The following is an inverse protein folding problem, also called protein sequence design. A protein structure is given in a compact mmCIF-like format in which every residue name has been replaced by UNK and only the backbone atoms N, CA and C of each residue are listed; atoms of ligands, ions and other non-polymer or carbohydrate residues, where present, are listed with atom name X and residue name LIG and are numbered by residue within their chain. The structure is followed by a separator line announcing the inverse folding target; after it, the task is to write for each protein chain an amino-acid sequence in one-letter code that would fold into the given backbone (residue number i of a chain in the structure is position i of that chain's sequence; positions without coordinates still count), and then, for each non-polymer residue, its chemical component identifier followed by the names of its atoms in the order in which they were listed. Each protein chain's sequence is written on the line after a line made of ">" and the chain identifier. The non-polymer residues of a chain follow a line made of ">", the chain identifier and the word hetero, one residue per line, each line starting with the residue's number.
data_IF_147282092595
#
_entry.id   IF_147282092595
#
_cell.length_a   1.000
_cell.length_b   1.000
_cell.length_c   1.000
_cell.angle_alpha   90.00
_cell.angle_beta   90.00
_cell.angle_gamma   90.00
#
_symmetry.space_group_name_H-M   'P 1'
#
loop_
_entity.id
_entity.type
_entity.pdbx_description
1 polymer ?
#
# COMPACT_ATOMS: atom_id res chain seq x y z
N UNK A 1 -53.24 64.11 19.26
CA UNK A 1 -54.06 64.56 17.86
C UNK A 1 -52.85 64.60 17.55
N UNK A 2 -53.70 64.26 15.71
CA UNK A 2 -52.76 63.94 13.97
C UNK A 2 -52.05 63.13 14.11
N UNK A 3 -51.53 62.22 13.39
CA UNK A 3 -52.11 61.35 12.53
C UNK A 3 -51.63 61.54 11.15
N UNK A 4 -50.79 60.97 10.29
CA UNK A 4 -50.39 60.87 8.59
C UNK A 4 -49.47 59.53 8.52
N UNK A 5 -50.11 58.14 8.25
CA UNK A 5 -49.95 57.89 6.96
C UNK A 5 -49.77 58.53 5.55
N UNK A 6 -48.74 57.58 4.73
CA UNK A 6 -49.13 56.18 4.16
C UNK A 6 -47.51 55.59 3.39
N UNK A 7 -47.07 55.49 3.09
CA UNK A 7 -47.28 54.07 2.11
C UNK A 7 -47.17 52.38 2.54
N UNK A 8 -46.65 51.75 1.13
CA UNK A 8 -45.92 51.16 0.94
C UNK A 8 -45.40 50.66 -0.41
N UNK A 9 -44.31 50.42 -0.70
CA UNK A 9 -44.36 49.20 -2.25
C UNK A 9 -43.23 48.11 -2.50
N UNK A 10 -43.54 46.86 -2.43
CA UNK A 10 -43.71 45.75 -2.91
C UNK A 10 -42.78 45.91 -4.36
N UNK A 11 -41.71 45.07 -4.77
CA UNK A 11 -40.91 44.86 -6.03
C UNK A 11 -40.50 43.86 -5.75
N UNK A 12 -40.94 42.56 -6.89
CA UNK A 12 -40.45 41.11 -6.68
C UNK A 12 -39.54 41.29 -7.61
N UNK A 13 -38.34 40.83 -7.19
CA UNK A 13 -37.43 40.26 -8.19
C UNK A 13 -37.26 39.18 -8.80
N UNK A 14 -37.30 38.51 -10.19
CA UNK A 14 -37.67 37.41 -10.60
C UNK A 14 -36.58 37.29 -10.89
N UNK A 15 -36.54 35.58 -10.97
CA UNK A 15 -35.28 34.22 -10.77
C UNK A 15 -35.67 34.52 -12.77
N UNK A 16 -33.81 34.26 -13.05
CA UNK A 16 -33.68 34.26 -14.66
C UNK A 16 -33.00 32.98 -14.32
N UNK A 17 -33.85 31.41 -14.71
CA UNK A 17 -33.52 30.65 -15.29
C UNK A 17 -32.73 30.70 -16.29
N UNK A 18 -31.41 30.18 -16.19
CA UNK A 18 -30.30 29.82 -17.58
C UNK A 18 -30.80 28.58 -18.14
N UNK A 19 -31.26 28.02 -19.98
CA UNK A 19 -31.60 27.63 -20.86
C UNK A 19 -31.59 28.26 -21.59
N UNK A 20 -30.33 28.49 -22.82
CA UNK A 20 -29.69 28.76 -23.98
C UNK A 20 -29.91 27.88 -24.53
N UNK A 21 -30.91 27.72 -26.01
CA UNK A 21 -31.73 27.15 -26.90
C UNK A 21 -30.56 27.22 -27.75
N UNK A 22 -29.30 26.99 -28.78
CA UNK A 22 -29.13 26.82 -29.96
C UNK A 22 -30.19 26.17 -31.14
N UNK A 23 -29.82 27.30 -32.00
CA UNK A 23 -30.91 27.45 -33.17
C UNK A 23 -30.31 27.13 -34.36
N UNK A 24 -29.76 25.90 -34.90
CA UNK A 24 -29.25 25.55 -36.41
C UNK A 24 -30.19 26.08 -37.31
N UNK A 25 -30.05 26.69 -38.36
CA UNK A 25 -30.13 26.50 -39.84
C UNK A 25 -29.89 25.75 -40.43
N UNK A 26 -31.02 25.38 -40.89
CA UNK A 26 -30.96 24.34 -42.43
C UNK A 26 -29.97 24.48 -43.86
N UNK A 27 -29.29 24.14 -44.23
CA UNK A 27 -29.60 23.93 -45.70
C UNK A 27 -28.76 22.52 -46.41
N UNK A 28 -29.95 22.04 -47.59
CA UNK A 28 -30.18 21.14 -48.16
C UNK A 28 -29.60 21.00 -49.99
N UNK A 29 -28.65 20.70 -50.17
CA UNK A 29 -28.48 20.14 -51.76
C UNK A 29 -28.59 18.49 -51.92
N UNK A 30 -28.91 18.31 -52.71
CA UNK A 30 -29.35 16.99 -53.62
C UNK A 30 -28.57 16.81 -54.76
N UNK A 31 -27.90 15.58 -55.01
CA UNK A 31 -27.94 15.43 -56.17
C UNK A 31 -27.21 14.10 -56.68
N UNK A 32 -28.19 13.35 -57.92
CA UNK A 32 -28.10 11.71 -58.03
C UNK A 32 -27.78 12.02 -59.75
N UNK A 33 -27.12 10.79 -59.92
CA UNK A 33 -26.69 9.88 -60.91
C UNK A 33 -25.90 9.33 -61.35
N UNK A 34 -26.47 7.90 -61.28
CA UNK A 34 -26.13 6.51 -62.29
C UNK A 34 -25.07 7.20 -63.49
N UNK A 35 -24.57 5.78 -63.90
CA UNK A 35 -25.06 4.72 -64.33
C UNK A 35 -23.49 3.49 -64.47
N UNK A 36 -24.14 2.50 -64.31
CA UNK A 36 -22.81 1.15 -64.90
C UNK A 36 -21.85 0.51 -64.02
N UNK A 37 -21.98 -0.74 -63.74
CA UNK A 37 -22.52 -2.05 -64.37
C UNK A 37 -21.75 -3.09 -65.01
N UNK A 38 -21.80 -3.99 -64.38
CA UNK A 38 -21.17 -5.38 -64.63
C UNK A 38 -21.21 -6.11 -63.45
N UNK A 39 -21.91 -8.09 -63.45
CA UNK A 39 -22.26 -8.47 -62.28
C UNK A 39 -21.10 -9.69 -61.84
N UNK A 40 -20.52 -9.72 -60.59
CA UNK A 40 -19.50 -10.42 -60.30
C UNK A 40 -20.60 -11.24 -59.61
N UNK A 41 -20.06 -12.56 -59.37
CA UNK A 41 -20.90 -13.69 -58.60
C UNK A 41 -20.66 -13.78 -57.14
N UNK A 42 -21.44 -13.18 -55.92
CA UNK A 42 -20.85 -13.84 -54.77
C UNK A 42 -21.73 -13.75 -53.36
N UNK A 43 -22.27 -15.50 -53.07
CA UNK A 43 -23.07 -15.93 -52.32
C UNK A 43 -22.83 -14.93 -51.16
N UNK A 44 -24.19 -14.03 -50.73
CA UNK A 44 -24.18 -13.52 -49.39
C UNK A 44 -24.69 -14.63 -48.53
N UNK A 45 -24.09 -15.40 -47.49
CA UNK A 45 -23.94 -16.04 -46.37
C UNK A 45 -24.92 -15.19 -44.80
N UNK A 46 -25.85 -15.18 -44.85
CA UNK A 46 -26.00 -14.25 -44.03
C UNK A 46 -25.77 -14.87 -42.45
N UNK A 47 -24.18 -14.78 -41.87
CA UNK A 47 -24.04 -14.75 -40.86
C UNK A 47 -24.89 -13.79 -39.71
N UNK A 48 -25.52 -14.64 -38.73
CA UNK A 48 -25.75 -13.44 -37.77
C UNK A 48 -24.53 -12.98 -36.78
N UNK A 49 -24.07 -12.18 -36.64
CA UNK A 49 -22.99 -11.92 -35.86
C UNK A 49 -23.76 -11.60 -34.21
N UNK A 50 -23.86 -12.60 -33.68
CA UNK A 50 -24.05 -12.40 -32.37
C UNK A 50 -23.72 -10.75 -31.42
N UNK A 51 -24.05 -10.23 -31.46
CA UNK A 51 -23.47 -9.60 -30.14
C UNK A 51 -22.91 -9.40 -29.15
N UNK A 52 -21.77 -9.71 -28.76
CA UNK A 52 -20.79 -9.67 -27.16
C UNK A 52 -21.48 -9.10 -26.40
N UNK A 53 -21.84 -9.80 -25.34
CA UNK A 53 -22.51 -9.64 -24.11
C UNK A 53 -21.72 -9.28 -23.03
N UNK A 54 -21.62 -7.97 -23.17
CA UNK A 54 -20.95 -6.87 -22.39
C UNK A 54 -21.49 -6.76 -20.84
N UNK A 55 -21.23 -7.83 -20.34
CA UNK A 55 -22.01 -7.89 -18.78
C UNK A 55 -21.04 -8.87 -18.04
N UNK A 56 -19.98 -8.87 -17.50
CA UNK A 56 -19.24 -9.17 -16.91
C UNK A 56 -17.59 -8.69 -16.57
N UNK A 57 -17.48 -7.20 -16.02
CA UNK A 57 -16.32 -6.50 -15.18
C UNK A 57 -16.96 -6.48 -14.00
N UNK A 58 -17.12 -7.61 -13.31
CA UNK A 58 -17.17 -7.93 -12.26
C UNK A 58 -15.51 -7.67 -11.30
N UNK A 59 -15.80 -7.29 -10.06
CA UNK A 59 -14.23 -7.52 -9.71
C UNK A 59 -14.30 -8.45 -9.22
N UNK A 60 -13.02 -9.32 -9.29
CA UNK A 60 -12.99 -10.92 -8.26
C UNK A 60 -13.27 -11.02 -7.22
N UNK A 61 -14.39 -11.79 -7.27
CA UNK A 61 -15.00 -12.69 -5.97
C UNK A 61 -13.83 -13.14 -5.10
N UNK A 62 -13.18 -13.39 -4.25
CA UNK A 62 -12.59 -13.92 -3.10
C UNK A 62 -13.02 -15.58 -4.11
N UNK A 63 -12.01 -16.09 -4.54
CA UNK A 63 -12.46 -17.60 -5.05
C UNK A 63 -11.78 -18.45 -3.56
N UNK A 64 -12.98 -19.09 -3.08
CA UNK A 64 -12.83 -20.33 -2.02
C UNK A 64 -11.63 -20.85 -2.16
N UNK A 65 -10.89 -21.63 -1.19
CA UNK A 65 -10.23 -22.85 -1.64
C UNK A 65 -10.54 -23.93 -2.43
N UNK A 66 -10.19 -24.32 -3.95
CA UNK A 66 -10.35 -25.42 -4.05
C UNK A 66 -9.58 -26.56 -3.76
N UNK A 67 -9.80 -27.49 -3.41
CA UNK A 67 -8.92 -28.93 -2.61
C UNK A 67 -8.01 -29.24 -4.03
N UNK A 68 -6.82 -28.68 -4.57
CA UNK A 68 -5.43 -29.33 -4.89
C UNK A 68 -5.30 -30.19 -3.97
N UNK A 69 -4.48 -31.41 -4.61
CA UNK A 69 -3.94 -32.39 -4.20
C UNK A 69 -3.00 -31.91 -3.50
N UNK A 70 -2.68 -31.85 -2.15
CA UNK A 70 -1.21 -31.71 -1.46
C UNK A 70 -0.14 -32.75 -1.72
N UNK A 71 0.62 -32.12 -3.05
CA UNK A 71 2.15 -32.91 -2.82
C UNK A 71 2.89 -32.02 -1.95
N UNK A 72 3.38 -32.96 -0.96
CA UNK A 72 3.95 -32.26 -0.03
C UNK A 72 5.47 -31.96 -0.34
N UNK A 73 5.77 -30.75 0.58
CA UNK A 73 7.13 -30.62 0.24
C UNK A 73 8.27 -30.58 0.79
N UNK A 74 9.64 -31.11 0.22
CA UNK A 74 10.76 -31.74 1.65
C UNK A 74 11.01 -31.22 2.61
N UNK A 75 10.71 -29.86 2.89
CA UNK A 75 11.66 -29.09 3.90
C UNK A 75 10.17 -28.54 5.27
N UNK A 76 8.96 -29.23 5.38
CA UNK A 76 7.21 -29.05 5.74
C UNK A 76 7.70 -30.14 7.20
N UNK A 77 6.99 -29.67 8.61
CA UNK A 77 6.68 -30.19 9.56
C UNK A 77 5.53 -30.04 10.08
N UNK A 78 4.79 -31.12 10.54
CA UNK A 78 3.41 -30.82 10.62
C UNK A 78 3.11 -30.68 12.13
N UNK A 79 3.68 -29.42 12.66
CA UNK A 79 3.41 -29.26 13.83
C UNK A 79 1.95 -29.09 14.36
N UNK A 80 1.22 -29.09 15.41
CA UNK A 80 0.10 -29.13 15.96
C UNK A 80 -0.09 -27.74 16.93
N UNK A 81 1.06 -26.20 16.85
CA UNK A 81 0.50 -25.58 18.09
C UNK A 81 0.78 -23.58 16.53
N UNK A 82 -0.98 -23.00 16.64
CA UNK A 82 -0.72 -22.32 16.17
C UNK A 82 -0.32 -21.54 17.24
N UNK A 83 1.14 -20.42 17.38
CA UNK A 83 1.68 -19.90 18.17
C UNK A 83 0.65 -19.16 17.47
N UNK A 84 0.42 -17.76 19.22
CA UNK A 84 0.04 -16.48 18.70
C UNK A 84 0.75 -15.45 18.93
N UNK A 85 0.34 -14.17 18.52
CA UNK A 85 1.09 -13.29 19.20
C UNK A 85 -0.14 -12.30 19.78
N UNK A 86 -0.44 -11.96 21.16
CA UNK A 86 -1.11 -10.82 21.79
C UNK A 86 -1.29 -9.66 21.36
N UNK A 87 -2.10 -9.02 21.42
CA UNK A 87 -2.58 -7.82 20.78
C UNK A 87 -1.71 -6.71 21.79
N UNK A 88 -1.36 -5.91 21.27
CA UNK A 88 -1.12 -4.72 22.31
C UNK A 88 -2.12 -3.89 22.88
N UNK A 89 -2.24 -2.89 23.76
CA UNK A 89 -3.32 -2.23 24.26
C UNK A 89 -3.58 -1.28 22.79
N UNK A 90 -5.19 -1.24 23.32
CA UNK A 90 -6.17 0.15 22.41
C UNK A 90 -5.69 1.36 22.10
N UNK A 91 -5.38 1.90 21.25
CA UNK A 91 -4.88 3.25 21.45
C UNK A 91 -4.92 4.77 20.24
N UNK A 92 -4.37 5.25 20.14
CA UNK A 92 -4.85 6.25 19.10
C UNK A 92 -3.63 6.60 18.13
N UNK A 93 -3.64 6.73 16.66
CA UNK A 93 -2.63 7.05 15.93
C UNK A 93 -2.88 7.91 15.08
N UNK A 94 -1.74 9.12 15.40
CA UNK A 94 -2.00 10.29 14.64
C UNK A 94 -0.94 10.25 13.39
N UNK A 95 -1.60 10.36 12.05
CA UNK A 95 -0.97 10.85 11.06
C UNK A 95 -1.27 11.85 10.65
N UNK A 96 0.06 12.67 10.58
CA UNK A 96 0.06 14.19 10.55
C UNK A 96 0.60 14.63 9.07
N UNK A 97 -0.20 15.48 8.56
CA UNK A 97 0.34 15.43 6.84
C UNK A 97 1.40 16.09 6.69
N UNK A 98 1.96 16.81 7.56
CA UNK A 98 4.22 17.01 7.41
C UNK A 98 4.52 15.80 6.74
N UNK A 99 4.29 14.37 6.93
CA UNK A 99 4.78 13.59 7.08
C UNK A 99 5.23 12.93 5.80
N UNK A 100 4.25 13.75 4.87
CA UNK A 100 3.98 13.39 3.06
C UNK A 100 4.78 14.53 2.36
N UNK A 101 5.46 13.54 1.98
CA UNK A 101 6.33 14.75 1.28
C UNK A 101 6.13 15.42 -0.12
N UNK A 102 4.67 15.00 -0.28
CA UNK A 102 3.62 16.04 -0.95
C UNK A 102 3.44 17.32 -0.12
N UNK A 103 3.46 17.09 0.96
CA UNK A 103 3.05 18.58 1.83
C UNK A 103 3.85 19.31 2.24
N UNK A 104 5.25 18.45 2.75
CA UNK A 104 6.38 18.93 2.72
C UNK A 104 6.20 20.31 3.38
N UNK A 105 6.71 21.42 3.26
CA UNK A 105 6.29 22.53 4.03
C UNK A 105 4.73 23.50 3.46
N UNK A 106 4.10 23.51 2.58
CA UNK A 106 2.76 24.46 1.54
C UNK A 106 2.27 23.24 1.10
N UNK A 107 1.10 22.60 1.35
CA UNK A 107 0.01 22.16 0.58
C UNK A 107 -1.18 23.39 0.16
N UNK A 108 -0.63 24.19 -1.53
CA UNK A 108 -1.84 24.93 -1.68
C UNK A 108 -2.27 24.85 -2.99
N UNK A 109 -3.79 24.65 -2.90
CA UNK A 109 -4.84 24.68 -4.06
C UNK A 109 -5.10 25.77 -4.82
N UNK A 110 -4.82 26.31 -6.39
CA UNK A 110 -5.48 27.33 -6.81
C UNK A 110 -6.57 27.06 -7.99
N UNK A 111 -6.70 28.51 -8.48
CA UNK A 111 -7.53 28.37 -9.63
C UNK A 111 -8.92 27.98 -8.93
N UNK A 112 -10.17 28.19 -10.18
CA UNK A 112 -11.82 27.71 -9.84
C UNK A 112 -11.97 26.25 -9.58
N UNK A 113 -11.37 25.14 -9.87
CA UNK A 113 -11.19 23.85 -9.44
C UNK A 113 -9.92 23.08 -8.91
N UNK A 114 -9.39 21.80 -8.11
CA UNK A 114 -8.20 21.79 -7.43
C UNK A 114 -8.52 20.84 -6.49
N UNK A 115 -7.07 19.90 -6.53
CA UNK A 115 -7.52 18.94 -5.70
C UNK A 115 -6.19 18.24 -5.20
N UNK A 116 -5.64 17.84 -4.03
CA UNK A 116 -4.91 16.99 -3.68
C UNK A 116 -5.13 15.49 -2.84
N UNK A 117 -4.01 14.89 -3.53
CA UNK A 117 -4.44 13.45 -2.74
C UNK A 117 -3.23 13.08 -2.02
N UNK A 118 -3.57 12.91 -0.62
CA UNK A 118 -2.67 11.95 0.12
C UNK A 118 -3.01 10.45 0.61
N UNK A 119 -1.95 9.85 0.05
CA UNK A 119 -2.05 8.28 0.42
C UNK A 119 -1.61 7.70 1.91
N UNK A 120 -2.25 6.90 2.14
CA UNK A 120 -2.05 6.14 3.51
C UNK A 120 -2.48 4.62 3.74
N UNK A 121 -1.32 3.84 4.25
CA UNK A 121 -1.87 2.59 4.54
C UNK A 121 -2.69 2.31 6.26
N UNK A 122 -3.65 0.86 5.86
CA UNK A 122 -4.00 0.25 7.06
C UNK A 122 -3.16 -1.11 7.70
N UNK A 123 -2.48 -0.84 8.98
CA UNK A 123 -1.66 -2.18 9.38
C UNK A 123 -2.61 -3.21 9.25
N UNK A 124 -2.00 -4.34 8.83
CA UNK A 124 -2.43 -5.75 8.87
C UNK A 124 -3.28 -5.88 9.97
N UNK A 125 -2.73 -5.72 11.28
CA UNK A 125 -3.41 -6.39 12.52
C UNK A 125 -4.49 -5.19 13.29
N UNK A 126 -4.64 -4.26 12.61
CA UNK A 126 -5.88 -3.13 13.23
C UNK A 126 -7.13 -3.28 12.77
N UNK A 127 -7.39 -3.18 14.29
CA UNK A 127 -9.16 -2.97 14.16
C UNK A 127 -9.92 -1.70 13.77
N UNK A 128 -9.70 -1.16 13.11
CA UNK A 128 -10.09 0.39 13.29
C UNK A 128 -11.69 0.45 13.78
N UNK A 129 -12.01 1.65 14.91
CA UNK A 129 -12.76 1.91 15.68
C UNK A 129 -13.43 3.23 14.85
N UNK A 130 -12.71 4.25 15.15
CA UNK A 130 -13.47 5.41 14.31
C UNK A 130 -11.82 5.87 13.67
N UNK A 131 -11.75 6.41 12.33
CA UNK A 131 -11.53 7.14 11.89
C UNK A 131 -11.54 8.79 11.40
N UNK A 132 -10.88 9.52 12.21
CA UNK A 132 -10.78 11.29 12.03
C UNK A 132 -9.99 11.67 10.60
N UNK A 133 -10.70 12.19 9.78
CA UNK A 133 -9.92 13.41 9.03
C UNK A 133 -10.29 15.01 9.58
N UNK A 134 -9.10 15.35 10.38
CA UNK A 134 -9.11 16.68 10.85
C UNK A 134 -7.84 17.64 9.73
N UNK A 135 -8.98 18.44 9.15
CA UNK A 135 -8.05 19.65 8.09
C UNK A 135 -8.01 20.75 8.11
N UNK A 136 -7.20 21.56 8.58
CA UNK A 136 -6.73 22.93 9.38
C UNK A 136 -6.71 23.57 7.55
N UNK A 137 -7.25 24.81 7.55
CA UNK A 137 -6.93 25.65 6.37
C UNK A 137 -7.19 26.68 6.71
N UNK A 138 -6.43 27.61 5.40
CA UNK A 138 -6.82 28.77 5.39
C UNK A 138 -7.27 28.93 3.47
N UNK A 139 -8.13 30.35 3.16
CA UNK A 139 -8.50 30.26 2.23
C UNK A 139 -8.26 32.19 1.47
N UNK A 140 -7.87 32.48 0.25
CA UNK A 140 -8.10 34.17 0.10
C UNK A 140 -9.65 34.75 0.83
N UNK A 141 -9.41 36.04 1.36
CA UNK A 141 -9.99 36.27 1.75
C UNK A 141 -11.21 37.38 0.50
N UNK A 142 -10.84 37.23 -0.55
CA UNK A 142 -11.52 37.39 -1.94
C UNK A 142 -12.83 36.45 -2.45
N UNK A 143 -12.76 35.02 -2.02
CA UNK A 143 -13.50 33.91 -2.34
C UNK A 143 -15.38 34.33 -1.74
N UNK A 144 -15.81 34.34 -2.72
CA UNK A 144 -17.91 34.15 -2.43
C UNK A 144 -18.26 33.00 -1.89
N UNK A 145 -18.09 32.79 -0.64
CA UNK A 145 -18.47 31.95 0.36
C UNK A 145 -19.72 31.01 -0.02
N UNK A 146 -20.32 31.43 -0.65
CA UNK A 146 -21.55 30.86 -1.09
C UNK A 146 -21.62 29.72 -2.14
N UNK A 147 -20.02 29.94 -2.82
CA UNK A 147 -19.83 29.08 -4.42
C UNK A 147 -18.36 28.64 -4.29
N UNK A 148 -17.94 28.97 -3.09
CA UNK A 148 -16.51 28.35 -2.85
C UNK A 148 -16.71 26.97 -1.54
N UNK A 149 -16.27 26.13 -1.97
CA UNK A 149 -16.26 24.98 -1.03
C UNK A 149 -14.85 23.76 -0.92
N UNK A 150 -14.67 23.43 0.35
CA UNK A 150 -13.70 22.25 0.76
C UNK A 150 -14.10 20.89 1.07
N UNK A 151 -13.87 20.26 0.00
CA UNK A 151 -14.99 18.83 -0.13
C UNK A 151 -13.43 17.56 0.31
N UNK A 152 -14.38 16.65 1.25
CA UNK A 152 -13.09 15.37 1.58
C UNK A 152 -13.81 14.54 1.04
N UNK A 153 -12.65 13.37 0.50
CA UNK A 153 -13.31 12.46 0.24
C UNK A 153 -12.20 11.05 0.59
N UNK A 154 -12.74 9.74 0.68
CA UNK A 154 -12.12 9.03 1.13
C UNK A 154 -12.51 7.97 0.06
N UNK A 155 -11.31 7.07 -0.45
CA UNK A 155 -11.43 6.54 -1.51
C UNK A 155 -12.62 6.49 -3.07
N UNK A 156 -12.84 7.70 -3.52
CA UNK A 156 -13.71 8.17 -4.53
C UNK A 156 -15.04 8.23 -3.41
N UNK A 157 -15.67 8.57 -2.29
CA UNK A 157 -16.57 8.44 -1.29
C UNK A 157 -16.36 9.80 -0.94
N UNK A 158 -17.39 10.90 -0.96
CA UNK A 158 -17.30 11.80 -0.42
C UNK A 158 -17.71 11.79 1.09
N UNK A 159 -16.90 12.35 1.70
CA UNK A 159 -16.93 12.23 3.55
C UNK A 159 -17.65 13.36 4.30
N UNK A 160 -17.48 14.75 3.52
CA UNK A 160 -18.01 15.70 4.33
C UNK A 160 -17.52 17.39 3.08
N UNK A 161 -18.39 18.44 3.18
CA UNK A 161 -17.96 19.49 2.74
C UNK A 161 -18.51 20.61 3.50
N UNK A 162 -17.18 21.87 3.48
CA UNK A 162 -17.60 23.00 4.46
C UNK A 162 -17.41 24.08 3.42
N UNK A 163 -17.46 25.10 3.69
CA UNK A 163 -18.10 26.56 2.69
C UNK A 163 -16.48 27.23 2.91
N UNK A 164 -16.11 27.86 2.40
CA UNK A 164 -14.81 28.93 2.65
C UNK A 164 -15.06 29.94 2.66
N UNK A 165 -15.58 30.23 4.31
CA UNK A 165 -16.44 31.21 4.95
C UNK A 165 -15.55 32.41 5.48
N UNK A 166 -13.69 31.69 5.89
CA UNK A 166 -12.93 32.31 7.16
C UNK A 166 -13.09 33.71 6.70
N UNK A 167 -12.94 34.78 7.66
CA UNK A 167 -12.77 36.38 7.52
C UNK A 167 -11.55 36.58 7.39
N UNK A 168 -10.77 37.33 6.78
CA UNK A 168 -9.51 37.79 6.48
C UNK A 168 -8.24 36.89 6.56
N UNK A 169 -8.91 35.36 5.86
CA UNK A 169 -7.75 34.33 5.54
C UNK A 169 -7.22 33.67 7.16
N UNK A 170 -8.45 33.72 8.32
CA UNK A 170 -7.82 32.87 9.31
C UNK A 170 -8.14 31.44 9.08
N UNK A 171 -7.73 30.66 10.23
CA UNK A 171 -7.47 29.31 10.35
C UNK A 171 -8.82 28.96 10.48
N UNK A 172 -9.52 28.16 9.48
CA UNK A 172 -10.91 27.16 9.59
C UNK A 172 -9.95 26.12 9.80
N UNK A 173 -10.90 25.04 10.97
CA UNK A 173 -10.81 23.82 11.42
C UNK A 173 -12.09 22.47 10.80
N UNK A 174 -12.17 22.03 10.22
CA UNK A 174 -13.09 20.88 9.58
C UNK A 174 -12.73 19.15 10.08
N UNK A 175 -13.86 18.78 10.74
CA UNK A 175 -13.47 17.50 11.05
C UNK A 175 -14.74 16.59 10.62
N UNK A 176 -14.05 15.40 9.97
CA UNK A 176 -15.39 14.75 9.14
C UNK A 176 -14.82 12.60 9.89
N UNK A 177 -15.71 12.50 10.14
CA UNK A 177 -15.65 11.20 10.75
C UNK A 177 -15.85 10.06 9.03
N UNK A 178 -15.14 9.61 9.14
CA UNK A 178 -14.29 8.42 8.32
C UNK A 178 -15.47 7.28 8.54
N UNK A 179 -16.36 7.00 7.62
CA UNK A 179 -16.82 5.77 7.96
C UNK A 179 -16.08 4.51 7.43
N UNK A 180 -15.82 3.09 8.62
CA UNK A 180 -14.91 2.40 8.74
C UNK A 180 -14.57 1.06 7.28
N UNK A 181 -16.34 1.27 6.75
CA UNK A 181 -16.20 0.42 5.83
C UNK A 181 -15.81 1.11 4.17
N UNK A 182 -15.62 2.51 4.36
CA UNK A 182 -14.71 3.29 3.51
C UNK A 182 -13.16 2.74 3.15
N UNK A 183 -12.51 2.17 4.17
CA UNK A 183 -11.20 2.10 4.67
C UNK A 183 -10.64 0.72 4.16
N UNK A 184 -9.48 0.70 3.31
CA UNK A 184 -8.69 -0.66 2.41
C UNK A 184 -7.49 -0.54 3.19
N UNK A 185 -6.65 -1.45 2.39
CA UNK A 185 -5.21 -1.70 3.40
C UNK A 185 -4.35 -0.90 2.51
N UNK A 186 -4.77 0.00 1.47
CA UNK A 186 -4.58 1.04 1.05
C UNK A 186 -5.72 2.55 0.79
N UNK A 187 -5.54 3.73 1.18
CA UNK A 187 -6.16 4.54 0.91
C UNK A 187 -5.90 6.11 0.38
N UNK A 188 -6.96 6.44 0.09
CA UNK A 188 -5.92 7.90 -0.94
C UNK A 188 -7.33 9.19 0.22
N UNK A 189 -6.43 9.96 0.59
CA UNK A 189 -7.63 11.42 1.28
C UNK A 189 -7.69 12.02 -0.30
N UNK A 190 -8.93 12.33 -0.72
CA UNK A 190 -8.69 13.56 -1.42
C UNK A 190 -9.25 14.64 -1.24
N UNK A 191 -8.72 15.86 -1.18
CA UNK A 191 -8.74 17.40 -0.59
C UNK A 191 -9.15 18.30 -1.92
N UNK A 192 -10.36 18.32 -2.40
CA UNK A 192 -10.82 19.02 -3.58
C UNK A 192 -11.10 20.61 -2.60
N UNK A 193 -10.85 21.84 -4.09
CA UNK A 193 -11.33 22.47 -3.54
C UNK A 193 -12.28 23.25 -4.71
N UNK A 194 -13.59 23.79 -4.64
CA UNK A 194 -14.50 24.89 -5.80
C UNK A 194 -14.08 26.02 -5.17
N UNK A 195 -14.05 27.30 -5.63
CA UNK A 195 -13.26 28.41 -5.26
C UNK A 195 -14.05 29.13 -6.37
N UNK A 196 -14.42 30.33 -6.10
CA UNK A 196 -15.23 31.49 -7.20
C UNK A 196 -14.77 32.84 -6.26
N UNK A 197 -14.64 33.56 -6.87
CA UNK A 197 -14.32 34.99 -6.73
C UNK A 197 -15.43 36.20 -7.25
N UNK A 198 -16.50 35.56 -8.25
CA UNK A 198 -16.86 36.32 -8.41
C UNK A 198 -18.90 36.13 -8.77
N UNK A 199 -19.59 36.80 -8.40
CA UNK A 199 -21.18 36.26 -7.78
C UNK A 199 -21.59 36.01 -9.11
N UNK A 200 -21.25 36.39 -10.17
CA UNK A 200 -21.84 36.15 -11.97
C UNK A 200 -20.84 34.61 -12.49
N UNK A 201 -19.99 34.17 -11.91
CA UNK A 201 -19.31 33.54 -12.95
C UNK A 201 -18.57 33.76 -13.91
N UNK A 202 -17.94 35.11 -14.07
CA UNK A 202 -17.36 35.57 -14.85
C UNK A 202 -15.84 36.01 -14.64
N UNK A 203 -15.34 34.86 -13.27
CA UNK A 203 -14.07 35.24 -13.61
C UNK A 203 -12.67 34.59 -14.26
N UNK A 204 -11.45 35.25 -14.22
CA UNK A 204 -10.31 34.29 -15.08
C UNK A 204 -10.47 33.34 -13.92
N UNK A 205 -10.55 31.85 -14.85
CA UNK A 205 -9.90 30.49 -14.04
C UNK A 205 -8.27 30.41 -13.33
N UNK A 206 -7.38 31.42 -13.59
CA UNK A 206 -6.07 31.34 -13.25
C UNK A 206 -6.45 32.99 -12.12
N UNK A 207 -7.32 33.40 -11.68
CA UNK A 207 -7.07 34.83 -11.01
C UNK A 207 -6.25 34.62 -9.67
N UNK A 208 -4.90 35.22 -9.38
CA UNK A 208 -3.83 34.59 -8.01
C UNK A 208 -4.77 34.75 -6.89
N UNK A 209 -6.22 35.46 -7.04
CA UNK A 209 -6.97 35.77 -5.80
C UNK A 209 -7.67 34.67 -5.25
N UNK A 210 -7.73 32.99 -6.26
CA UNK A 210 -8.28 32.05 -6.57
C UNK A 210 -7.25 30.60 -5.64
N UNK A 211 -7.44 31.39 -4.33
CA UNK A 211 -6.25 30.11 -3.49
C UNK A 211 -6.92 29.30 -2.10
N UNK A 212 -6.69 28.33 -1.90
CA UNK A 212 -6.78 27.43 -0.40
C UNK A 212 -5.81 26.72 0.17
N UNK A 213 -5.37 27.05 1.28
CA UNK A 213 -3.94 26.47 1.98
C UNK A 213 -4.49 25.25 2.93
N UNK A 214 -3.95 24.30 2.80
CA UNK A 214 -4.41 23.09 3.67
C UNK A 214 -2.89 23.11 4.28
N UNK A 215 -3.00 23.07 6.00
CA UNK A 215 -1.66 23.51 6.80
C UNK A 215 -1.04 22.54 7.34
N UNK A 216 -0.38 21.95 7.59
CA UNK A 216 1.30 20.90 7.71
C UNK A 216 0.59 20.20 9.16
N UNK A 217 -0.13 20.46 9.74
CA UNK A 217 -0.99 20.28 10.81
C UNK A 217 -2.44 19.65 11.21
N UNK A 218 -2.93 19.39 9.68
CA UNK A 218 -3.88 18.61 9.48
C UNK A 218 -3.82 17.05 9.49
N UNK A 219 -4.40 16.55 9.75
CA UNK A 219 -4.11 15.20 10.24
C UNK A 219 -5.18 14.21 9.61
N UNK A 220 -4.88 12.93 9.57
CA UNK A 220 -5.75 11.40 10.00
C UNK A 220 -5.48 11.44 11.28
N UNK A 221 -6.45 10.60 11.97
CA UNK A 221 -6.53 9.94 13.61
C UNK A 221 -7.05 9.02 13.37
N UNK A 222 -6.87 7.56 14.26
CA UNK A 222 -7.06 6.42 13.86
C UNK A 222 -7.60 6.18 15.57
N UNK A 223 -8.42 5.68 15.83
CA UNK A 223 -8.44 4.81 16.87
C UNK A 223 -8.72 3.17 16.81
N UNK A 224 -8.22 2.74 17.71
CA UNK A 224 -7.85 1.12 16.83
C UNK A 224 -7.55 0.25 18.09
N UNK A 225 -7.84 -1.05 17.85
CA UNK A 225 -7.30 -1.93 18.86
C UNK A 225 -6.45 -3.41 18.04
N UNK A 226 -5.41 -3.58 18.51
CA UNK A 226 -4.95 -4.94 17.55
C UNK A 226 -5.79 -5.91 17.94
N UNK A 227 -5.57 -6.71 16.77
CA UNK A 227 -5.96 -7.83 16.60
C UNK A 227 -4.71 -9.66 16.66
N UNK A 228 -4.82 -9.85 17.34
CA UNK A 228 -4.44 -11.16 17.55
C UNK A 228 -3.71 -11.84 16.61
N UNK A 229 -2.44 -12.24 16.57
CA UNK A 229 -2.05 -12.51 14.92
C UNK A 229 -1.41 -14.09 15.29
N UNK A 230 -1.64 -15.16 14.39
CA UNK A 230 -1.35 -16.40 14.07
C UNK A 230 0.04 -16.07 13.01
N UNK A 231 0.96 -16.66 13.48
CA UNK A 231 2.43 -17.28 13.65
C UNK A 231 2.71 -18.00 12.94
N UNK A 232 2.86 -17.83 11.22
CA UNK A 232 2.69 -18.85 9.87
C UNK A 232 3.87 -18.52 8.63
N UNK A 233 4.61 -19.36 8.86
CA UNK A 233 5.73 -19.11 7.45
C UNK A 233 4.91 -18.26 6.01
N UNK A 234 3.71 -19.44 5.99
CA UNK A 234 2.89 -18.98 4.68
C UNK A 234 2.17 -17.54 4.50
N UNK A 235 2.86 -16.39 5.74
CA UNK A 235 2.25 -15.16 5.43
C UNK A 235 3.67 -14.39 5.30
N UNK A 236 4.99 -15.18 5.80
CA UNK A 236 5.87 -14.31 5.60
C UNK A 236 6.15 -13.18 4.84
N UNK A 237 6.69 -11.97 4.67
CA UNK A 237 7.54 -11.93 6.03
C UNK A 237 6.65 -11.16 7.23
N UNK A 238 4.97 -11.39 7.01
CA UNK A 238 4.12 -10.62 8.26
C UNK A 238 4.54 -11.83 9.11
N UNK A 239 4.42 -11.20 10.44
CA UNK A 239 4.24 -9.91 11.75
C UNK A 239 5.56 -9.59 11.76
N UNK A 240 7.11 -10.09 11.08
CA UNK A 240 8.02 -9.91 11.17
C UNK A 240 8.88 -8.41 10.69
N UNK A 241 7.68 -8.09 9.17
CA UNK A 241 7.89 -6.84 8.46
C UNK A 241 6.49 -6.55 8.17
N UNK A 242 5.63 -5.71 8.46
CA UNK A 242 4.24 -5.41 7.61
C UNK A 242 4.47 -4.18 6.86
N UNK A 243 4.34 -4.41 6.19
CA UNK A 243 4.57 -3.46 4.28
C UNK A 243 3.13 -2.68 4.44
N UNK A 244 2.05 -2.53 5.54
CA UNK A 244 1.27 -1.52 5.56
C UNK A 244 1.67 -0.81 7.19
N UNK A 245 2.81 -0.98 7.56
CA UNK A 245 2.82 -0.07 8.71
C UNK A 245 3.12 1.52 8.45
N UNK A 246 2.11 1.88 9.44
CA UNK A 246 2.60 3.74 9.35
C UNK A 246 3.57 3.94 10.31
N UNK A 247 4.32 3.15 11.02
CA UNK A 247 5.79 3.40 11.67
C UNK A 247 6.46 2.43 11.23
N UNK A 248 8.08 3.09 11.33
CA UNK A 248 9.01 1.68 11.14
C UNK A 248 8.93 0.75 11.79
N UNK A 249 9.33 -0.28 10.65
CA UNK A 249 9.29 -1.72 11.47
C UNK A 249 10.67 -1.83 12.58
N UNK A 250 10.42 -1.85 13.79
CA UNK A 250 11.09 -2.44 14.80
C UNK A 250 11.81 -3.42 14.46
N UNK A 251 13.02 -3.68 14.67
CA UNK A 251 13.92 -5.23 14.83
C UNK A 251 15.24 -4.89 15.79
N UNK A 252 15.13 -5.89 16.86
CA UNK A 252 16.39 -6.48 17.48
C UNK A 252 16.78 -7.26 16.88
N UNK A 253 17.94 -7.60 16.78
CA UNK A 253 19.22 -8.84 16.91
C UNK A 253 19.83 -9.46 17.92
N UNK A 254 19.39 -10.21 18.55
CA UNK A 254 19.73 -10.94 19.57
C UNK A 254 21.44 -11.42 19.23
N UNK A 255 22.26 -10.56 20.39
CA UNK A 255 23.49 -11.07 19.92
C UNK A 255 24.11 -12.54 20.43
N UNK A 256 24.59 -13.12 20.08
CA UNK A 256 25.39 -14.51 20.81
C UNK A 256 26.16 -14.09 21.21
N UNK A 257 26.71 -15.19 22.27
CA UNK A 257 27.67 -15.03 23.25
C UNK A 257 28.71 -14.49 23.27
N UNK A 258 29.55 -14.96 21.65
CA UNK A 258 30.42 -15.01 20.65
C UNK A 258 30.47 -14.57 19.49
N UNK A 259 30.58 -13.13 19.20
CA UNK A 259 29.75 -13.00 17.72
C UNK A 259 31.04 -13.55 16.62
N UNK A 260 30.57 -14.14 15.91
CA UNK A 260 31.92 -14.83 14.79
C UNK A 260 31.52 -14.56 13.15
N UNK A 261 32.63 -14.76 12.20
CA UNK A 261 32.00 -14.52 10.64
C UNK A 261 30.46 -15.08 10.05
N UNK A 262 30.59 -16.58 11.04
CA UNK A 262 28.86 -16.93 10.12
C UNK A 262 27.62 -15.93 10.79
N UNK A 263 27.80 -15.74 11.94
CA UNK A 263 26.53 -15.13 12.45
C UNK A 263 26.58 -13.56 11.54
N UNK A 264 27.83 -13.19 12.01
CA UNK A 264 28.12 -11.25 11.38
C UNK A 264 27.99 -11.65 9.65
N UNK A 265 27.81 -12.72 8.99
CA UNK A 265 27.53 -12.87 7.48
C UNK A 265 26.05 -13.28 7.43
N UNK A 266 25.72 -14.19 7.97
CA UNK A 266 24.24 -14.62 8.22
C UNK A 266 23.13 -13.17 8.91
N UNK A 267 23.21 -12.49 9.77
CA UNK A 267 22.65 -11.58 10.27
C UNK A 267 23.02 -10.43 8.83
N UNK A 268 23.78 -9.93 8.55
CA UNK A 268 24.64 -8.93 7.27
C UNK A 268 23.23 -9.16 6.07
N UNK A 269 23.28 -10.35 6.00
CA UNK A 269 22.48 -10.93 4.51
C UNK A 269 21.20 -10.71 4.60
N UNK A 270 20.73 -11.74 6.05
CA UNK A 270 19.08 -11.17 6.36
C UNK A 270 18.84 -9.66 6.21
N UNK A 271 19.64 -9.24 6.92
CA UNK A 271 19.35 -7.54 7.07
C UNK A 271 18.80 -6.70 5.57
N UNK A 272 20.08 -6.79 4.88
CA UNK A 272 20.06 -6.58 3.78
C UNK A 272 19.44 -7.22 2.44
N UNK A 273 18.42 -8.44 3.38
CA UNK A 273 17.87 -8.97 2.21
C UNK A 273 15.94 -8.30 2.68
N UNK A 274 16.10 -7.75 4.02
CA UNK A 274 14.64 -6.93 4.76
C UNK A 274 14.70 -5.35 3.93
N UNK A 275 15.93 -5.06 4.02
CA UNK A 275 16.36 -3.76 3.11
C UNK A 275 15.48 -3.58 1.43
N UNK A 276 15.76 -4.82 1.22
CA UNK A 276 14.96 -4.73 -0.35
C UNK A 276 13.74 -5.24 -0.41
N UNK A 277 12.87 -5.73 0.69
CA UNK A 277 11.78 -5.98 0.94
C UNK A 277 11.18 -4.59 1.29
N UNK A 278 11.71 -3.86 2.05
CA UNK A 278 11.37 -2.50 2.48
C UNK A 278 11.37 -1.32 1.56
N UNK A 279 12.12 -1.72 0.80
CA UNK A 279 12.25 -0.14 -0.48
C UNK A 279 12.53 0.95 0.22
N UNK A 280 11.68 2.13 0.41
CA UNK A 280 11.60 3.38 0.97
C UNK A 280 11.23 3.03 2.11
N UNK A 281 10.25 1.65 2.55
CA UNK A 281 9.84 1.91 4.09
C UNK A 281 10.98 2.11 5.37
N UNK A 282 10.99 2.97 6.34
CA UNK A 282 12.40 2.83 7.46
C UNK A 282 12.08 1.28 8.40
N UNK A 283 12.93 0.82 8.44
CA UNK A 283 13.19 -0.07 9.47
C UNK A 283 13.90 0.09 10.49
N UNK A 284 13.56 0.31 11.76
CA UNK A 284 14.71 0.71 12.70
C UNK A 284 15.27 -0.24 13.54
N UNK A 285 16.67 -0.63 13.06
CA UNK A 285 17.56 -1.65 13.91
C UNK A 285 18.38 -1.50 14.96
N UNK A 286 18.12 -2.62 15.93
CA UNK A 286 19.01 -2.71 17.14
C UNK A 286 20.05 -3.73 17.41
N UNK A 287 20.78 -4.04 18.33
CA UNK A 287 21.35 -4.88 19.03
C UNK A 287 20.64 -5.17 20.22
N UNK A 288 20.81 -6.09 20.59
CA UNK A 288 20.20 -6.67 22.52
C UNK A 288 21.15 -7.71 22.84
N UNK A 289 20.89 -7.49 24.09
CA UNK A 289 21.70 -9.08 24.71
C UNK A 289 20.94 -10.07 25.32
N UNK A 290 19.45 -9.63 25.54
CA UNK A 290 19.06 -10.34 26.51
C UNK A 290 17.37 -9.90 25.37
N UNK A 291 16.39 -11.11 25.60
CA UNK A 291 14.92 -10.62 24.94
C UNK A 291 13.98 -9.54 26.05
N UNK A 292 15.03 -9.44 27.86
CA UNK A 292 14.19 -8.45 28.21
C UNK A 292 14.04 -6.91 28.19
N UNK A 293 15.09 -7.37 27.11
CA UNK A 293 15.71 -5.57 26.26
C UNK A 293 15.04 -5.26 25.23
N UNK A 294 13.30 -5.76 24.96
CA UNK A 294 12.29 -5.59 23.98
C UNK A 294 11.35 -4.61 24.72
N UNK A 295 11.16 -3.76 23.40
CA UNK A 295 9.91 -2.90 23.64
C UNK A 295 9.15 -3.45 23.15
N UNK A 296 7.57 -3.26 23.49
CA UNK A 296 6.78 -4.14 23.22
C UNK A 296 5.75 -3.61 21.84
N UNK A 297 5.81 -4.73 20.96
CA UNK A 297 5.79 -4.22 19.18
C UNK A 297 7.20 -4.51 18.46
N UNK A 298 8.82 -4.40 19.08
CA UNK A 298 9.68 -4.42 18.81
C UNK A 298 9.56 -6.26 18.34
N UNK A 299 10.20 -6.39 17.33
CA UNK A 299 10.06 -8.17 16.81
C UNK A 299 11.74 -8.39 17.26
N UNK A 300 12.15 -9.64 17.71
CA UNK A 300 13.23 -9.79 17.42
C UNK A 300 13.72 -11.15 17.00
N UNK A 301 15.17 -11.15 16.12
CA UNK A 301 15.49 -11.72 15.52
C UNK A 301 16.76 -12.91 16.11
N UNK A 302 17.00 -13.95 16.08
CA UNK A 302 17.83 -14.98 16.92
C UNK A 302 18.36 -15.79 15.85
N UNK A 303 19.60 -16.13 15.45
CA UNK A 303 20.53 -16.51 14.56
C UNK A 303 21.72 -17.17 15.28
N UNK A 304 21.69 -18.48 15.35
CA UNK A 304 22.96 -19.53 15.81
C UNK A 304 22.35 -20.98 16.33
N UNK A 305 23.33 -21.17 17.06
CA UNK A 305 22.99 -22.54 17.51
C UNK A 305 22.34 -22.51 19.07
N UNK A 306 22.48 -23.54 19.46
CA UNK A 306 21.77 -23.72 21.20
C UNK A 306 23.01 -23.27 22.21
N UNK A 307 24.50 -23.43 21.44
CA UNK A 307 25.71 -22.96 22.43
C UNK A 307 26.13 -21.42 21.77
N UNK A 308 25.74 -21.11 20.74
CA UNK A 308 25.78 -19.44 20.68
C UNK A 308 24.66 -18.85 21.02
N UNK A 309 23.73 -19.41 20.84
CA UNK A 309 22.39 -18.45 21.48
C UNK A 309 22.06 -19.30 22.85
N UNK A 310 22.35 -19.05 23.96
CA UNK A 310 21.82 -20.26 24.85
C UNK A 310 20.96 -19.89 25.74
N UNK A 311 20.03 -18.46 25.08
CA UNK A 311 18.26 -17.93 25.53
C UNK A 311 17.43 -18.98 24.44
N UNK A 312 18.08 -19.43 23.49
CA UNK A 312 17.41 -20.58 22.99
C UNK A 312 16.72 -21.57 23.81
N UNK A 313 17.53 -21.71 25.03
CA UNK A 313 16.61 -22.94 26.11
C UNK A 313 15.55 -22.29 27.28
N UNK A 314 15.81 -21.00 27.68
CA UNK A 314 14.52 -20.38 27.75
C UNK A 314 13.42 -19.70 27.39
N UNK A 315 13.33 -20.05 26.19
CA UNK A 315 12.30 -19.63 25.07
C UNK A 315 11.29 -20.98 25.39
N UNK A 316 9.63 -20.70 25.06
CA UNK A 316 8.95 -21.30 24.57
C UNK A 316 9.03 -21.86 22.94
N UNK A 317 9.83 -22.81 22.84
CA UNK A 317 9.89 -23.37 21.26
C UNK A 317 8.75 -24.94 21.00
N UNK A 318 8.47 -24.50 19.82
CA UNK A 318 7.61 -25.51 18.88
C UNK A 318 8.76 -26.45 19.21
N UNK A 319 9.39 -26.59 18.69
CA UNK A 319 10.54 -27.96 19.29
C UNK A 319 11.05 -28.04 19.91
N UNK A 320 11.34 -29.30 20.23
CA UNK A 320 12.34 -29.90 21.36
C UNK A 320 13.42 -29.77 21.47
N UNK A 321 14.45 -30.04 22.65
CA UNK A 321 15.89 -29.79 22.73
C UNK A 321 15.80 -30.92 23.47
N UNK A 322 17.46 -31.68 23.30
CA UNK A 322 17.82 -33.18 24.01
C UNK A 322 18.94 -32.52 24.04
N UNK A 323 19.78 -32.34 24.72
CA UNK A 323 20.97 -31.19 25.18
C UNK A 323 21.14 -30.19 24.40
N UNK A 324 21.94 -30.12 23.73
CA UNK A 324 21.97 -29.18 23.10
C UNK A 324 21.34 -29.63 21.02
N UNK A 325 21.08 -30.76 20.95
CA UNK A 325 20.02 -30.62 19.81
C UNK A 325 19.12 -30.94 19.16
N UNK A 326 18.44 -30.44 18.24
CA UNK A 326 17.27 -30.00 18.07
C UNK A 326 16.42 -31.52 17.85
N UNK A 327 15.68 -31.53 18.49
CA UNK A 327 14.56 -33.22 17.93
C UNK A 327 13.51 -32.99 17.00
N UNK A 328 12.97 -33.96 15.88
CA UNK A 328 12.19 -33.72 15.17
C UNK A 328 10.50 -34.04 15.35
N UNK A 329 9.77 -34.31 14.74
CA UNK A 329 8.26 -34.80 15.35
C UNK A 329 7.93 -36.23 15.98
N UNK A 330 9.30 -37.28 16.03
CA UNK A 330 9.81 -38.58 16.05
C UNK A 330 10.32 -38.38 17.36
N UNK A 331 10.76 -37.41 17.58
CA UNK A 331 11.84 -37.26 18.50
C UNK A 331 13.23 -37.97 18.13
N UNK A 332 13.22 -37.92 16.96
CA UNK A 332 14.76 -38.17 16.78
C UNK A 332 15.92 -36.64 16.85
N UNK A 333 17.32 -37.03 16.70
CA UNK A 333 17.76 -35.56 16.52
C UNK A 333 17.99 -34.96 15.04
N UNK A 334 17.63 -34.12 15.05
CA UNK A 334 17.56 -33.72 13.30
C UNK A 334 19.54 -33.62 12.82
N UNK A 335 19.33 -33.96 11.56
CA UNK A 335 20.46 -33.57 10.95
C UNK A 335 21.42 -32.76 10.78
N UNK A 336 22.51 -32.92 10.97
CA UNK A 336 23.79 -31.64 11.19
C UNK A 336 23.73 -30.54 10.32
N UNK A 337 23.29 -30.72 8.82
CA UNK A 337 22.82 -29.95 7.64
C UNK A 337 21.75 -29.27 7.46
N UNK A 338 21.06 -29.61 8.46
CA UNK A 338 19.54 -29.82 8.41
C UNK A 338 19.23 -27.59 8.98
N UNK A 339 18.35 -26.95 8.30
CA UNK A 339 18.44 -25.76 9.18
C UNK A 339 17.03 -26.10 10.17
N UNK A 340 17.03 -24.85 10.40
CA UNK A 340 15.32 -25.07 11.61
C UNK A 340 15.54 -23.35 11.51
N UNK A 341 14.35 -23.07 10.83
CA UNK A 341 13.39 -21.49 11.41
C UNK A 341 12.30 -22.06 11.92
N UNK A 342 11.76 -21.21 13.06
CA UNK A 342 10.56 -21.22 13.84
C UNK A 342 10.12 -19.81 14.17
N UNK A 343 9.22 -19.64 14.11
CA UNK A 343 8.14 -18.46 14.67
C UNK A 343 7.23 -18.16 16.20
N UNK A 344 8.17 -17.76 17.29
CA UNK A 344 7.52 -17.86 18.51
C UNK A 344 7.68 -16.80 19.13
N UNK A 345 6.78 -16.37 20.11
CA UNK A 345 7.15 -15.55 21.25
C UNK A 345 8.06 -14.98 21.72
N UNK A 346 8.12 -13.96 22.78
CA UNK A 346 8.39 -13.68 24.34
C UNK A 346 7.49 -14.35 25.07
N UNK A 347 8.24 -14.31 26.34
CA UNK A 347 7.42 -15.00 27.72
C UNK A 347 5.63 -14.59 27.79
N UNK A 348 5.79 -12.79 27.55
CA UNK A 348 4.17 -12.20 27.77
C UNK A 348 3.23 -12.48 26.38
N UNK A 349 3.80 -12.84 25.16
CA UNK A 349 3.48 -13.20 24.06
C UNK A 349 3.24 -11.48 23.34
N UNK A 350 3.76 -10.79 23.75
CA UNK A 350 3.29 -8.92 23.13
C UNK A 350 4.11 -8.92 22.02
N UNK A 351 5.99 -9.66 21.94
CA UNK A 351 6.57 -9.62 20.90
C UNK A 351 6.67 -10.90 20.22
N UNK A 352 7.10 -10.72 18.40
CA UNK A 352 7.73 -11.77 17.66
C UNK A 352 9.11 -12.28 17.96
N UNK A 353 9.33 -13.32 17.76
CA UNK A 353 10.74 -14.18 17.69
C UNK A 353 10.70 -15.05 16.55
N UNK A 354 11.30 -14.60 15.54
CA UNK A 354 12.03 -15.51 14.30
C UNK A 354 13.40 -15.92 14.76
N UNK A 355 13.40 -17.02 14.72
CA UNK A 355 14.76 -17.89 14.84
C UNK A 355 14.94 -18.96 13.85
N UNK A 356 16.31 -18.58 13.22
CA UNK A 356 16.65 -19.12 12.54
C UNK A 356 18.14 -19.55 13.07
N UNK A 357 18.11 -20.94 12.91
CA UNK A 357 18.92 -22.07 14.05
C UNK A 357 19.05 -23.54 13.49
N UNK A 358 20.17 -24.67 14.28
CA UNK A 358 20.41 -25.80 13.64
C UNK A 358 21.32 -26.27 14.84
N UNK A 359 21.96 -27.59 14.59
CA UNK A 359 22.86 -28.05 15.30
C UNK A 359 24.21 -27.88 14.85
N UNK A 360 24.35 -27.15 13.73
CA UNK A 360 25.50 -26.25 13.17
C UNK A 360 25.23 -24.82 12.91
N UNK A 361 26.58 -23.95 12.79
CA UNK A 361 26.47 -22.95 12.26
C UNK A 361 25.90 -22.91 11.14
N UNK A 362 26.56 -23.58 10.17
CA UNK A 362 26.33 -23.42 8.76
C UNK A 362 24.60 -24.02 8.37
N UNK A 363 24.41 -24.81 9.52
CA UNK A 363 22.57 -25.22 8.95
C UNK A 363 22.05 -24.36 9.59
N UNK A 364 22.37 -23.02 10.77
CA UNK A 364 21.85 -22.04 11.06
C UNK A 364 21.98 -20.53 9.82
N UNK A 365 22.94 -20.81 9.29
CA UNK A 365 23.09 -20.12 7.84
C UNK A 365 22.27 -20.64 6.92
N UNK A 366 22.12 -21.55 6.93
CA UNK A 366 21.21 -22.48 5.82
C UNK A 366 19.37 -22.12 5.86
N UNK A 367 19.29 -21.74 7.17
CA UNK A 367 18.38 -21.46 7.64
C UNK A 367 17.67 -20.30 7.34
N UNK A 368 18.83 -19.05 7.33
CA UNK A 368 18.91 -18.12 7.04
C UNK A 368 18.45 -17.70 5.23
N UNK A 369 19.02 -18.30 4.60
CA UNK A 369 19.44 -18.45 3.38
C UNK A 369 18.12 -18.63 2.64
N UNK A 370 16.97 -19.59 3.44
CA UNK A 370 15.89 -20.40 2.63
C UNK A 370 14.80 -18.66 3.00
N UNK A 371 15.00 -17.54 3.90
CA UNK A 371 14.10 -16.55 4.29
C UNK A 371 14.53 -15.36 2.80
N UNK A 372 16.05 -15.73 2.67
CA UNK A 372 16.09 -14.63 1.74
C UNK A 372 15.77 -15.19 -0.18
N UNK A 373 15.57 -16.15 -0.41
CA UNK A 373 15.18 -16.77 -1.57
C UNK A 373 13.65 -16.87 -2.20
N UNK A 374 13.19 -16.17 -2.93
CA UNK A 374 11.94 -15.86 -2.63
C UNK A 374 10.86 -17.08 -3.18
N UNK A 375 11.47 -17.68 -3.92
CA UNK A 375 10.90 -19.10 -3.98
C UNK A 375 10.72 -19.94 -2.90
N UNK A 376 11.85 -20.11 -2.44
CA UNK A 376 11.45 -20.89 -1.06
C UNK A 376 11.05 -20.74 -0.24
N UNK A 377 10.54 -19.55 0.49
CA UNK A 377 10.28 -18.87 1.56
C UNK A 377 8.79 -18.79 1.06
N UNK A 378 7.91 -18.74 0.09
CA UNK A 378 6.33 -18.66 -0.53
C UNK A 378 6.25 -20.14 -0.08
N UNK A 379 6.94 -21.63 0.07
CA UNK A 379 6.27 -22.94 0.33
C UNK A 379 6.67 -23.33 1.69
N UNK A 380 7.07 -22.36 2.47
CA UNK A 380 7.14 -22.16 3.80
C UNK A 380 5.62 -22.24 4.48
N UNK A 381 5.22 -23.18 5.65
CA UNK A 381 4.29 -23.47 6.06
C UNK A 381 4.37 -23.54 7.36
N UNK A 382 3.15 -22.78 8.34
CA UNK A 382 3.35 -23.39 10.06
C UNK A 382 4.66 -22.61 10.72
N UNK A 383 4.24 -22.85 11.58
CA UNK A 383 5.63 -22.22 12.60
C UNK A 383 6.56 -22.86 12.21
N UNK A 384 6.93 -23.89 12.11
CA UNK A 384 8.16 -24.26 12.00
C UNK A 384 8.88 -25.04 10.89
N UNK A 385 9.85 -24.24 10.53
CA UNK A 385 9.95 -25.07 8.60
C UNK A 385 11.81 -26.01 9.08
N UNK A 386 11.85 -27.30 8.49
CA UNK A 386 13.25 -27.65 8.07
C UNK A 386 13.78 -28.15 6.65
N UNK A 387 14.80 -26.93 7.09
CA UNK A 387 15.71 -26.44 5.39
C UNK A 387 16.60 -28.03 5.70
N UNK A 388 16.34 -28.79 4.70
CA UNK A 388 16.25 -29.70 4.32
C UNK A 388 17.14 -29.92 3.52
N UNK A 389 16.59 -29.44 2.10
CA UNK A 389 17.28 -29.02 0.83
C UNK A 389 17.10 -27.95 0.46
N UNK A 390 18.32 -26.93 -0.33
CA UNK A 390 17.87 -25.72 -0.30
C UNK A 390 19.12 -25.47 -1.80
N UNK A 391 18.04 -24.74 -2.78
CA UNK A 391 19.39 -24.86 -4.04
C UNK A 391 19.84 -23.42 -3.91
N UNK A 392 21.62 -23.99 -4.31
CA UNK A 392 22.15 -22.99 -4.14
C UNK A 392 21.55 -21.70 -5.26
N UNK A 393 21.74 -20.79 -5.22
CA UNK A 393 21.59 -19.31 -6.67
C UNK A 393 22.54 -18.83 -6.37
N UNK A 394 23.10 -18.95 -7.87
CA UNK A 394 23.99 -18.57 -8.55
C UNK A 394 24.56 -17.04 -8.21
N UNK A 395 25.65 -16.17 -7.78
CA UNK A 395 25.81 -14.85 -7.70
C UNK A 395 24.97 -14.65 -9.25
N UNK A 396 24.31 -13.56 -9.67
CA UNK A 396 24.34 -12.79 -10.40
C UNK A 396 25.17 -12.30 -11.42
N UNK A 397 24.99 -12.40 -13.00
CA UNK A 397 26.53 -11.70 -14.00
C UNK A 397 26.38 -10.23 -13.81
N UNK A 398 27.90 -10.17 -13.76
CA UNK A 398 27.85 -8.17 -13.81
C UNK A 398 26.84 -7.56 -14.84
N UNK A 399 26.22 -6.52 -14.06
CA UNK A 399 25.19 -6.06 -14.66
C UNK A 399 23.56 -6.26 -14.47
N UNK A 400 23.45 -7.83 -14.10
CA UNK A 400 22.10 -8.65 -14.82
C UNK A 400 21.84 -8.12 -12.87
N UNK A 401 20.95 -7.13 -13.03
CA UNK A 401 20.18 -6.75 -11.80
C UNK A 401 18.71 -6.21 -11.87
N UNK A 402 17.94 -7.38 -11.31
CA UNK A 402 16.73 -7.89 -11.20
C UNK A 402 15.71 -6.27 -11.07
N UNK A 403 14.25 -6.52 -12.25
CA UNK A 403 14.16 -5.06 -12.42
C UNK A 403 14.59 -3.50 -13.04
N UNK A 404 15.81 -3.91 -13.36
CA UNK A 404 16.63 -2.85 -14.26
C UNK A 404 15.56 -3.30 -16.01
N UNK A 405 16.32 -2.68 -16.48
CA UNK A 405 16.05 -2.01 -18.01
C UNK A 405 17.00 -3.50 -18.47
N UNK A 406 16.77 -4.49 -19.81
CA UNK A 406 16.99 -5.49 -20.41
C UNK A 406 18.57 -4.90 -20.91
N UNK A 407 19.78 -5.62 -20.77
CA UNK A 407 20.94 -5.48 -21.13
C UNK A 407 20.96 -5.47 -22.50
N UNK A 408 20.25 -5.46 -23.43
CA UNK A 408 19.81 -5.58 -24.70
C UNK A 408 19.49 -4.18 -25.45
N UNK A 409 20.51 -3.38 -26.40
CA UNK A 409 20.09 -2.13 -26.81
C UNK A 409 18.81 -1.78 -27.42
N UNK A 410 18.11 -3.16 -27.47
CA UNK A 410 16.28 -2.83 -27.62
C UNK A 410 15.40 -3.85 -27.33
N UNK A 411 14.40 -3.18 -27.08
CA UNK A 411 13.36 -4.77 -25.92
C UNK A 411 12.44 -3.52 -26.20
N UNK A 412 11.06 -4.16 -26.28
CA UNK A 412 9.47 -3.81 -26.10
C UNK A 412 9.16 -3.68 -24.62
N UNK A 413 8.22 -3.20 -24.56
CA UNK A 413 7.49 -2.58 -23.26
C UNK A 413 6.80 -3.94 -22.26
N UNK A 414 6.75 -5.62 -23.03
CA UNK A 414 6.38 -6.39 -22.27
C UNK A 414 7.39 -7.04 -22.02
N UNK A 415 9.04 -7.02 -22.14
CA UNK A 415 10.10 -7.28 -21.73
C UNK A 415 10.15 -6.89 -20.54
N UNK A 416 9.63 -5.78 -19.62
CA UNK A 416 9.53 -4.50 -18.22
C UNK A 416 8.80 -5.59 -17.43
N UNK A 417 9.29 -5.26 -16.29
CA UNK A 417 8.80 -5.84 -15.26
C UNK A 417 8.03 -4.19 -14.68
N UNK A 418 6.93 -4.22 -14.06
CA UNK A 418 6.64 -2.67 -12.84
C UNK A 418 7.31 -3.13 -11.88
N UNK A 419 7.03 -1.90 -11.26
CA UNK A 419 7.84 -1.92 -9.54
C UNK A 419 7.55 -2.96 -8.81
N UNK A 420 6.53 -3.85 -9.11
CA UNK A 420 6.38 -5.20 -8.28
C UNK A 420 7.17 -6.33 -8.82
N UNK A 421 7.77 -6.10 -9.91
CA UNK A 421 8.47 -7.30 -10.56
C UNK A 421 7.76 -8.07 -11.66
N UNK A 422 6.22 -7.32 -11.45
CA UNK A 422 5.20 -8.49 -12.47
C UNK A 422 5.48 -7.93 -13.88
N UNK A 423 5.32 -8.57 -14.96
CA UNK A 423 5.27 -8.22 -16.32
C UNK A 423 3.97 -7.18 -17.12
N UNK A 424 4.62 -6.23 -17.61
CA UNK A 424 3.83 -5.25 -17.98
C UNK A 424 2.69 -5.76 -19.07
N UNK A 425 1.52 -5.28 -18.36
CA UNK A 425 0.47 -5.52 -19.62
C UNK A 425 -0.66 -4.28 -19.89
N UNK A 426 -1.44 -4.63 -20.80
CA UNK A 426 -1.83 -3.55 -22.27
C UNK A 426 -2.23 -2.81 -20.77
N UNK A 427 -2.65 -1.35 -20.84
CA UNK A 427 -2.65 -0.52 -20.37
C UNK A 427 -3.38 0.21 -21.11
N UNK A 428 -5.20 0.77 -20.99
CA UNK A 428 -5.82 1.25 -21.72
C UNK A 428 -6.52 2.44 -20.68
N UNK A 429 -5.83 3.87 -21.15
CA UNK A 429 -7.14 4.92 -20.29
C UNK A 429 -8.25 5.25 -21.39
N UNK A 430 -9.11 5.83 -20.60
CA UNK A 430 -10.62 6.54 -21.46
C UNK A 430 -11.56 7.65 -20.85
N UNK A 431 -11.40 8.24 -21.52
CA UNK A 431 -12.25 9.66 -20.59
C UNK A 431 -12.16 11.23 -21.64
N UNK A 432 -12.89 12.31 -21.31
CA UNK A 432 -12.43 12.92 -21.93
C UNK A 432 -11.20 13.68 -21.10
N UNK A 433 -10.78 13.71 -19.63
CA UNK A 433 -9.88 13.84 -19.09
C UNK A 433 -9.02 12.89 -18.81
N UNK A 434 -8.56 11.87 -19.48
CA UNK A 434 -7.87 10.49 -19.35
C UNK A 434 -6.00 10.92 -19.12
N UNK A 435 -5.75 10.29 -17.69
CA UNK A 435 -4.21 10.86 -17.52
C UNK A 435 -3.08 10.01 -18.23
N UNK A 436 -2.11 10.50 -18.52
CA UNK A 436 -0.98 9.87 -19.36
C UNK A 436 -0.95 8.70 -18.71
N UNK A 437 -0.25 7.62 -19.56
CA UNK A 437 0.21 6.50 -19.35
C UNK A 437 2.09 6.52 -18.76
N UNK A 438 1.80 6.46 -17.74
CA UNK A 438 3.38 7.21 -16.63
C UNK A 438 3.77 5.60 -17.02
N UNK A 439 5.25 4.99 -17.29
CA UNK A 439 5.97 4.06 -17.35
C UNK A 439 7.24 4.15 -16.47
N UNK A 440 7.24 3.90 -15.65
CA UNK A 440 8.58 3.63 -14.42
C UNK A 440 9.34 2.55 -14.80
N UNK A 441 10.97 3.26 -14.85
CA UNK A 441 11.96 2.25 -15.26
C UNK A 441 12.72 2.17 -14.67
N UNK A 442 14.48 1.72 -14.94
CA UNK A 442 15.11 1.42 -13.88
C UNK A 442 16.30 1.01 -15.12
N UNK A 443 17.07 2.46 -15.16
CA UNK A 443 18.49 2.42 -16.25
C UNK A 443 20.12 2.12 -15.00
N UNK A 444 20.46 1.31 -16.20
CA UNK A 444 22.12 1.19 -14.92
C UNK A 444 22.76 2.93 -14.85
N UNK A 445 23.68 2.98 -14.17
CA UNK A 445 23.83 4.52 -14.03
C UNK A 445 24.55 4.76 -15.35
N UNK A 446 25.55 3.58 -16.07
CA UNK A 446 26.00 4.50 -17.25
C UNK A 446 25.41 4.28 -18.75
N UNK A 447 24.00 3.60 -18.65
CA UNK A 447 23.10 3.37 -19.89
C UNK A 447 22.70 5.01 -20.34
N UNK A 448 22.59 5.03 -21.67
CA UNK A 448 21.99 6.25 -22.66
C UNK A 448 21.23 5.75 -23.63
N UNK A 449 20.12 6.53 -23.53
CA UNK A 449 18.91 6.64 -24.14
C UNK A 449 19.40 7.87 -25.12
N UNK A 450 19.12 6.90 -26.39
CA UNK A 450 19.14 7.91 -27.89
C UNK A 450 17.60 7.65 -28.25
N UNK A 451 17.28 8.85 -28.09
CA UNK A 451 15.91 9.40 -28.75
C UNK A 451 15.37 9.82 -29.95
#
# INVERSE_FOLDING_TARGET
>A
MRSQKKSQNYSQKRSSNCFSKHSAKRSIWLSLLLISGLPLVNTVAIAQTELPDYRQNAIPRETKPGNSPATGTPNQATLPATVQLKPLSPGQYVLEFNRSPVVGTRLQLRGIYDESRLRFTRPRNWETQSVKVSLRFRHSPALYATRSNLTVMINGASVGSVPLNKPQGEIGTAIYDVPTNLLQDYNEVVIAVLQNNSPTCTQDPYDPSLWTEILPDSKVVFDLAPKPVPLDFSRYPFPLFDELSLSPNELAYLLPNTPDEAWLTAASRFQSSLGRLAQFRPIDTRLVNQVGELTPGERLVVIGTTQTQPTLKSLKLPLKLQGDRWLDETQKPIADDVGVLMLTTTPDAKSLVLIATGNTPAAASKAVQFLLQSRDRQIGTGSVILVKDLAEVPTPAPRDWPGYLPIENSFQLKDLNTQANEPFQDITTRGSDAPPIEIDFRALPDDRFLV
#
